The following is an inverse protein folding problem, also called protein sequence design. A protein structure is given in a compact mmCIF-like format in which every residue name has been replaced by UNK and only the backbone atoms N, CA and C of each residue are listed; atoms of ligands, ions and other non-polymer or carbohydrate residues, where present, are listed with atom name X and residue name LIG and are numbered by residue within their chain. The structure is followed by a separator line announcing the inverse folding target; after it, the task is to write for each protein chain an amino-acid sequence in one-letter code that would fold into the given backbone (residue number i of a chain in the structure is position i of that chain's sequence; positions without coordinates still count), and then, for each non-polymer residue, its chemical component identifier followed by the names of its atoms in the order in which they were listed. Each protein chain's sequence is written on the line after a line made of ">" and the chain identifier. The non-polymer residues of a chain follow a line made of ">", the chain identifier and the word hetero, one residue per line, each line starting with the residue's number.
data_IF_826316768432
#
_entry.id   IF_826316768432
#
_cell.length_a   1.000
_cell.length_b   1.000
_cell.length_c   1.000
_cell.angle_alpha   90.00
_cell.angle_beta   90.00
_cell.angle_gamma   90.00
#
_symmetry.space_group_name_H-M   'P 1'
#
loop_
_entity.id
_entity.type
_entity.pdbx_description
1 polymer ?
#
# COMPACT_ATOMS: atom_id res chain seq x y z
N UNK A 1 18.65 -6.98 -10.47
CA UNK A 1 17.71 -6.40 -9.81
C UNK A 1 16.81 -7.57 -9.44
N UNK A 2 16.23 -7.94 -8.39
CA UNK A 2 15.66 -9.05 -7.89
C UNK A 2 14.37 -9.16 -8.87
N UNK A 3 13.90 -10.77 -8.89
CA UNK A 3 12.67 -10.68 -9.65
C UNK A 3 12.03 -11.20 -8.85
N UNK A 4 10.51 -11.07 -8.94
CA UNK A 4 9.85 -11.73 -7.90
C UNK A 4 9.95 -13.22 -7.98
N UNK A 5 10.01 -13.64 -8.68
CA UNK A 5 10.32 -15.40 -8.81
C UNK A 5 11.92 -15.24 -8.15
N UNK A 6 12.57 -15.18 -8.01
CA UNK A 6 14.04 -15.33 -7.04
C UNK A 6 13.48 -14.60 -5.72
N UNK A 7 12.60 -13.66 -5.53
CA UNK A 7 12.58 -13.90 -4.11
C UNK A 7 11.69 -14.90 -3.91
N UNK A 8 10.95 -15.18 -4.45
CA UNK A 8 9.91 -16.35 -3.91
C UNK A 8 10.66 -17.50 -3.47
N UNK A 9 11.57 -17.85 -3.83
CA UNK A 9 12.89 -19.07 -3.83
C UNK A 9 13.92 -18.83 -2.92
N UNK A 10 14.61 -16.99 -2.59
CA UNK A 10 15.41 -16.85 -1.81
C UNK A 10 14.84 -15.84 -0.83
N UNK A 11 13.69 -16.03 -0.03
CA UNK A 11 13.33 -15.14 0.34
C UNK A 11 14.28 -15.27 2.35
N UNK A 12 14.49 -16.02 2.38
CA UNK A 12 14.97 -16.67 4.19
C UNK A 12 16.19 -15.32 3.91
N UNK A 13 16.99 -15.14 2.59
CA UNK A 13 18.01 -13.96 2.83
C UNK A 13 18.12 -13.28 3.74
N UNK A 14 16.97 -12.72 3.82
CA UNK A 14 16.24 -11.53 4.35
C UNK A 14 16.20 -11.51 6.02
N UNK A 15 16.83 -12.86 6.40
CA UNK A 15 16.87 -12.88 8.43
C UNK A 15 18.18 -12.78 8.22
N UNK A 16 18.76 -12.08 7.35
CA UNK A 16 20.14 -11.86 8.10
C UNK A 16 20.40 -10.13 8.59
N UNK A 17 19.25 -9.26 7.98
CA UNK A 17 19.09 -8.33 9.06
C UNK A 17 17.24 -7.87 9.41
N UNK A 18 16.93 -9.03 8.91
CA UNK A 18 15.29 -8.52 9.56
C UNK A 18 14.81 -9.97 10.00
N UNK A 19 13.55 -10.23 10.30
CA UNK A 19 12.75 -11.38 10.14
C UNK A 19 11.93 -11.55 8.97
N UNK A 20 11.54 -12.87 8.79
CA UNK A 20 10.83 -13.02 7.43
C UNK A 20 9.45 -14.14 8.13
N UNK A 21 8.52 -13.34 8.00
CA UNK A 21 7.31 -14.54 8.59
C UNK A 21 6.76 -14.59 7.20
N UNK A 22 6.35 -16.20 7.39
CA UNK A 22 5.43 -16.75 6.02
C UNK A 22 4.47 -16.86 7.32
N UNK A 23 3.24 -16.40 6.57
CA UNK A 23 1.84 -16.64 6.76
C UNK A 23 1.50 -18.08 7.04
N UNK A 24 1.24 -18.46 5.23
CA UNK A 24 0.75 -19.53 4.82
C UNK A 24 1.30 -20.00 3.16
N UNK A 25 0.51 -21.30 2.67
CA UNK A 25 0.89 -21.00 1.27
C UNK A 25 -0.82 -20.76 0.80
N UNK A 26 -0.70 -20.48 -0.63
CA UNK A 26 -1.65 -20.46 -1.09
C UNK A 26 -1.22 -21.52 -2.61
N UNK A 27 -1.85 -22.36 -2.30
CA UNK A 27 -1.98 -24.00 -3.37
C UNK A 27 -3.17 -23.61 -4.60
N UNK A 28 -2.69 -23.05 -5.91
CA UNK A 28 -3.09 -23.42 -7.43
C UNK A 28 -2.31 -23.64 -8.52
N UNK A 29 -2.66 -25.19 -9.28
CA UNK A 29 -2.51 -25.20 -10.42
C UNK A 29 -1.38 -26.79 -9.52
N UNK A 30 -1.49 -27.21 -8.31
CA UNK A 30 -0.34 -27.82 -7.92
C UNK A 30 0.60 -27.27 -7.78
N UNK A 31 0.93 -26.20 -7.99
CA UNK A 31 2.20 -25.04 -7.45
C UNK A 31 1.43 -24.06 -6.17
N UNK A 32 2.52 -24.31 -5.10
CA UNK A 32 2.44 -23.50 -3.30
C UNK A 32 3.21 -22.38 -3.96
N UNK A 33 2.75 -21.49 -3.28
CA UNK A 33 2.79 -19.87 -3.21
C UNK A 33 3.02 -19.86 -1.96
N UNK A 34 4.57 -19.14 -0.98
CA UNK A 34 4.09 -18.56 -0.16
C UNK A 34 3.79 -17.05 0.58
N UNK A 35 2.76 -16.97 1.46
CA UNK A 35 2.71 -15.68 1.38
C UNK A 35 3.69 -14.88 2.80
N UNK A 36 4.37 -14.16 2.58
CA UNK A 36 5.60 -13.66 2.92
C UNK A 36 5.35 -11.89 3.52
N UNK A 37 5.84 -11.76 4.71
CA UNK A 37 6.21 -10.50 5.11
C UNK A 37 7.77 -10.21 5.72
N UNK A 38 8.39 -8.59 5.37
CA UNK A 38 9.59 -9.13 5.82
C UNK A 38 10.04 -7.73 6.80
N UNK A 39 10.12 -7.85 7.69
CA UNK A 39 10.37 -7.40 9.37
C UNK A 39 11.65 -6.56 9.87
N UNK A 40 11.88 -5.35 9.96
CA UNK A 40 13.56 -4.45 9.71
C UNK A 40 12.84 -3.98 10.79
N UNK A 41 13.96 -3.60 12.27
CA UNK A 41 14.02 -2.75 13.50
C UNK A 41 13.05 -3.34 14.41
N UNK A 42 13.16 -2.22 15.24
CA UNK A 42 11.94 -2.42 16.83
C UNK A 42 10.52 -2.55 16.35
N UNK A 43 9.92 -3.81 16.86
CA UNK A 43 8.35 -3.94 16.92
C UNK A 43 7.12 -3.28 17.47
N UNK A 44 7.74 -2.45 18.75
CA UNK A 44 7.51 -1.57 19.84
C UNK A 44 7.74 -0.32 19.11
N UNK A 45 8.04 0.53 18.06
CA UNK A 45 8.48 1.34 17.28
C UNK A 45 7.44 1.75 16.57
N UNK A 46 7.36 3.10 16.39
CA UNK A 46 6.27 3.50 14.99
C UNK A 46 6.56 2.73 13.41
N UNK A 47 6.19 2.38 12.79
CA UNK A 47 5.81 1.82 11.86
C UNK A 47 5.61 1.91 10.45
N UNK A 48 6.46 1.84 9.60
CA UNK A 48 6.28 1.43 8.15
C UNK A 48 6.08 0.64 7.56
N UNK A 49 4.50 0.26 7.05
CA UNK A 49 4.49 -1.01 6.35
C UNK A 49 4.28 -0.82 4.69
N UNK A 50 4.95 -1.33 3.57
CA UNK A 50 5.05 -1.15 2.46
C UNK A 50 4.45 -2.49 1.90
N UNK A 51 3.07 -2.34 0.93
CA UNK A 51 2.48 -3.42 0.44
C UNK A 51 2.44 -3.11 -0.82
N UNK A 52 2.59 -4.74 -1.66
CA UNK A 52 2.47 -4.34 -3.39
C UNK A 52 1.84 -5.58 -3.71
N UNK A 53 1.56 -5.48 -4.72
CA UNK A 53 1.05 -6.95 -5.53
C UNK A 53 -0.26 -7.34 -4.80
N UNK A 54 -1.07 -6.69 -4.78
CA UNK A 54 -2.60 -7.05 -4.32
C UNK A 54 -3.62 -7.54 -5.41
N UNK A 55 -3.32 -6.50 -6.64
CA UNK A 55 -4.23 -6.91 -8.19
C UNK A 55 -2.56 -7.72 -8.83
N UNK A 56 -2.91 -8.64 -9.20
CA UNK A 56 -1.62 -9.30 -9.69
C UNK A 56 -0.98 -8.25 -10.82
N UNK A 57 -1.82 -8.46 -11.60
CA UNK A 57 -1.49 -7.59 -13.55
C UNK A 57 -0.76 -6.68 -13.04
N UNK A 58 -0.90 -5.76 -11.64
CA UNK A 58 0.18 -4.67 -11.68
C UNK A 58 1.35 -4.75 -10.84
N UNK A 59 2.01 -5.32 -11.60
CA UNK A 59 2.85 -6.13 -11.54
C UNK A 59 4.08 -5.13 -11.48
N UNK A 60 4.11 -3.94 -11.44
CA UNK A 60 4.97 -2.68 -11.69
C UNK A 60 4.89 -2.50 -9.39
N UNK A 61 3.77 -2.37 -8.84
CA UNK A 61 3.46 -2.28 -8.04
C UNK A 61 4.72 -3.43 -6.90
N UNK A 62 3.94 -4.56 -7.12
CA UNK A 62 4.69 -5.64 -6.41
C UNK A 62 6.50 -5.39 -6.77
N UNK A 63 6.92 -5.27 -8.21
CA UNK A 63 8.51 -4.95 -8.30
C UNK A 63 8.86 -3.43 -7.66
N UNK A 64 7.80 -2.66 -7.50
CA UNK A 64 8.14 -0.93 -6.76
C UNK A 64 8.57 -1.54 -5.20
N UNK A 65 7.62 -2.58 -4.52
CA UNK A 65 7.92 -2.89 -3.29
C UNK A 65 9.37 -3.55 -2.75
N UNK A 66 9.48 -4.68 -4.41
CA UNK A 66 10.39 -5.46 -3.48
C UNK A 66 11.84 -5.13 -4.27
N UNK A 67 12.01 -3.69 -5.01
CA UNK A 67 12.74 -3.07 -5.05
C UNK A 67 13.41 -2.31 -4.06
N UNK A 68 12.79 -1.58 -3.07
CA UNK A 68 12.70 -1.01 -1.84
C UNK A 68 13.58 -2.35 -1.12
N UNK A 69 12.64 -2.80 -0.88
CA UNK A 69 13.30 -4.31 0.35
C UNK A 69 14.47 -4.82 -0.08
N UNK A 70 15.18 -5.11 -0.86
CA UNK A 70 16.02 -5.28 -1.73
C UNK A 70 17.14 -4.20 -1.34
N UNK A 71 17.03 -2.90 -2.14
CA UNK A 71 17.84 -1.54 -1.79
C UNK A 71 17.55 -1.41 -0.10
N UNK A 72 16.78 -1.70 0.58
CA UNK A 72 16.83 -1.52 2.13
C UNK A 72 17.45 -2.31 2.64
N UNK A 73 17.47 -3.82 2.63
CA UNK A 73 18.51 -5.24 3.14
C UNK A 73 20.03 -4.83 2.63
N UNK A 74 20.27 -4.70 1.25
CA UNK A 74 21.60 -4.39 0.55
C UNK A 74 22.00 -2.93 1.41
N UNK A 75 21.32 -2.02 2.10
CA UNK A 75 21.66 -0.67 2.70
C UNK A 75 22.61 -1.33 4.16
N UNK A 76 21.92 -2.30 4.40
CA UNK A 76 22.20 -2.80 6.38
C UNK A 76 23.26 -3.51 6.07
N UNK A 77 24.31 -3.45 5.22
CA UNK A 77 25.13 -3.90 5.31
C UNK A 77 26.27 -3.02 5.58
N UNK A 78 26.05 -2.02 5.20
CA UNK A 78 27.07 -1.08 5.35
C UNK A 78 26.58 0.29 5.62
N UNK A 79 25.13 0.96 5.62
CA UNK A 79 24.74 1.85 6.54
C UNK A 79 24.82 2.26 7.78
N UNK A 80 25.50 2.59 8.11
CA UNK A 80 25.80 2.94 9.96
C UNK A 80 24.35 3.48 10.90
N UNK A 81 24.03 4.19 9.94
CA UNK A 81 22.76 5.32 10.22
C UNK A 81 21.27 5.03 9.56
N UNK A 82 21.25 4.19 8.73
CA UNK A 82 19.80 3.20 8.87
C UNK A 82 19.83 2.47 9.70
N UNK A 83 20.79 1.29 10.34
CA UNK A 83 21.12 0.55 11.20
C UNK A 83 20.49 1.31 12.64
N UNK A 84 20.96 2.14 13.26
CA UNK A 84 20.98 3.35 14.41
C UNK A 84 19.41 3.43 13.76
N UNK A 85 18.99 4.06 13.26
CA UNK A 85 17.34 4.36 12.75
C UNK A 85 16.43 3.12 13.35
N UNK A 86 17.16 1.99 13.07
CA UNK A 86 16.19 1.10 13.31
C UNK A 86 16.10 0.46 14.62
N UNK A 87 16.48 1.14 15.75
CA UNK A 87 16.28 0.94 17.10
C UNK A 87 15.04 1.72 17.69
N UNK A 88 14.84 2.68 16.71
CA UNK A 88 13.35 4.00 16.87
C UNK A 88 12.17 3.86 15.89
N UNK A 89 12.40 2.92 15.05
CA UNK A 89 11.21 2.34 14.00
C UNK A 89 11.09 0.76 13.63
N UNK A 90 9.93 0.65 13.11
CA UNK A 90 10.02 -0.54 12.46
C UNK A 90 9.81 -0.58 11.09
N UNK A 91 10.22 -1.14 10.04
CA UNK A 91 10.02 -1.44 8.66
C UNK A 91 9.31 -2.68 8.34
N UNK A 92 8.02 -2.37 7.42
CA UNK A 92 7.82 -3.80 7.41
C UNK A 92 7.37 -3.89 5.66
N UNK A 93 7.72 -4.92 4.81
CA UNK A 93 7.63 -5.27 3.49
C UNK A 93 6.62 -6.37 3.57
N UNK A 94 6.04 -6.08 2.58
CA UNK A 94 5.00 -7.62 1.74
C UNK A 94 4.98 -7.17 0.20
N UNK A 95 6.06 -8.09 -0.45
CA UNK A 95 6.00 -7.74 -1.81
C UNK A 95 5.33 -7.79 -2.76
N UNK A 96 4.73 -9.14 -2.26
CA UNK A 96 3.26 -9.90 -3.46
C UNK A 96 2.88 -10.41 -2.37
N UNK A 97 1.24 -9.68 -2.50
CA UNK A 97 0.25 -9.81 -1.25
C UNK A 97 -1.01 -11.01 -2.42
N UNK A 98 -0.47 -11.42 -3.71
CA UNK A 98 -1.66 -12.28 -4.56
C UNK A 98 -0.41 -12.72 -5.28
N UNK A 99 0.00 -13.60 -5.01
CA UNK A 99 1.33 -14.63 -6.02
C UNK A 99 0.42 -15.50 -6.99
N UNK A 100 -0.63 -15.50 -6.81
CA UNK A 100 -1.61 -16.79 -8.31
C UNK A 100 -1.88 -15.33 -9.09
N UNK A 101 -2.71 -14.54 -8.53
CA UNK A 101 -2.64 -13.04 -9.48
C UNK A 101 -1.75 -12.24 -10.34
N UNK A 102 -0.53 -12.57 -9.26
CA UNK A 102 0.79 -12.27 -10.47
C UNK A 102 1.04 -13.07 -11.29
N UNK A 103 0.84 -14.27 -10.99
CA UNK A 103 1.82 -15.40 -12.38
C UNK A 103 0.95 -15.54 -13.71
N UNK A 104 -0.57 -16.01 -13.24
CA UNK A 104 -1.62 -15.45 -14.19
C UNK A 104 -1.67 -14.11 -14.80
N UNK A 105 -1.48 -13.62 -14.16
CA UNK A 105 -1.58 -11.79 -14.86
C UNK A 105 -3.16 -11.62 -14.85
N UNK A 106 -3.64 -12.23 -13.09
CA UNK A 106 -5.46 -11.66 -13.52
C UNK A 106 -5.03 -10.37 -12.45
N UNK A 107 -6.18 -9.64 -12.38
CA UNK A 107 -6.51 -8.83 -11.13
C UNK A 107 -7.06 -9.63 -9.59
N UNK A 108 -7.36 -10.30 -9.91
CA UNK A 108 -8.15 -11.14 -8.76
C UNK A 108 -6.74 -12.16 -8.37
N UNK A 109 -7.71 -12.94 -7.20
CA UNK A 109 -7.03 -13.93 -6.68
C UNK A 109 -7.01 -15.29 -7.71
N UNK A 110 -6.64 -16.27 -7.12
CA UNK A 110 -6.73 -17.83 -8.08
C UNK A 110 -8.17 -18.27 -7.98
N UNK A 111 -9.06 -17.74 -7.22
CA UNK A 111 -10.48 -18.10 -6.91
C UNK A 111 -11.38 -16.97 -7.55
N UNK A 112 -10.66 -15.97 -8.52
CA UNK A 112 -11.32 -14.86 -8.99
C UNK A 112 -12.20 -13.72 -8.41
N UNK A 113 -11.37 -13.24 -6.96
CA UNK A 113 -11.70 -12.56 -6.41
C UNK A 113 -10.94 -11.61 -6.47
N UNK A 114 -11.23 -10.01 -6.24
CA UNK A 114 -10.92 -9.17 -6.16
C UNK A 114 -10.23 -8.38 -4.64
N UNK A 115 -9.30 -8.97 -4.02
CA UNK A 115 -8.61 -8.56 -2.75
C UNK A 115 -9.01 -7.30 -2.02
N UNK A 116 -9.17 -6.49 -3.14
CA UNK A 116 -9.45 -5.05 -2.50
C UNK A 116 -10.90 -4.70 -2.32
N UNK A 117 -11.46 -5.75 -2.39
CA UNK A 117 -13.13 -6.04 -2.64
C UNK A 117 -13.57 -6.95 -1.50
N UNK A 118 -12.71 -7.69 -0.61
CA UNK A 118 -12.68 -9.10 0.19
C UNK A 118 -12.63 -8.43 1.42
N UNK A 119 -12.43 -7.38 1.86
CA UNK A 119 -12.66 -7.19 3.45
C UNK A 119 -13.98 -7.34 3.93
N UNK A 120 -14.59 -7.57 4.77
CA UNK A 120 -15.70 -7.34 5.71
C UNK A 120 -16.29 -6.20 6.20
N UNK A 121 -16.30 -5.52 5.27
CA UNK A 121 -17.19 -3.75 4.99
C UNK A 121 -17.44 -3.52 3.81
N UNK A 122 -18.65 -3.01 4.41
CA UNK A 122 -19.66 -2.39 3.23
C UNK A 122 -19.23 -0.93 2.96
N UNK A 123 -19.57 -0.79 1.95
CA UNK A 123 -20.06 0.83 1.48
C UNK A 123 -21.22 1.66 2.16
N UNK A 124 -21.09 3.10 2.46
CA UNK A 124 -22.12 3.31 3.46
C UNK A 124 -23.32 4.29 2.30
N UNK A 125 -22.87 4.10 1.33
CA UNK A 125 -23.73 4.73 -0.05
C UNK A 125 -23.82 4.34 -1.16
N UNK A 126 -24.20 4.03 -2.20
CA UNK A 126 -24.28 3.63 -3.41
C UNK A 126 -22.76 3.63 -4.30
N UNK A 127 -22.38 2.40 -4.88
CA UNK A 127 -20.96 2.17 -5.34
C UNK A 127 -21.17 2.13 -6.99
N UNK A 128 -20.37 2.56 -7.53
CA UNK A 128 -20.65 2.30 -9.24
C UNK A 128 -20.87 0.71 -9.51
N UNK A 129 -21.44 0.69 -10.16
CA UNK A 129 -22.33 -0.73 -10.59
C UNK A 129 -20.82 -1.71 -10.64
N UNK A 130 -20.15 -2.56 -11.26
CA UNK A 130 -19.02 -3.87 -10.72
C UNK A 130 -18.04 -3.09 -10.10
N UNK A 131 -17.50 -1.65 -10.30
CA UNK A 131 -16.30 -1.30 -9.99
C UNK A 131 -16.19 -0.89 -8.67
N UNK A 132 -17.31 -0.88 -8.18
CA UNK A 132 -17.51 -0.45 -6.56
C UNK A 132 -17.42 -2.06 -5.65
N UNK A 133 -17.15 -3.06 -6.19
CA UNK A 133 -17.27 -4.21 -5.96
C UNK A 133 -18.98 -4.59 -5.86
N UNK A 134 -18.98 -6.59 -6.24
CA UNK A 134 -20.24 -6.69 -6.57
C UNK A 134 -19.94 -8.54 -5.93
N UNK A 135 -21.26 -9.17 -5.73
CA UNK A 135 -21.23 -10.89 -5.32
C UNK A 135 -22.28 -11.55 -6.27
N UNK A 136 -22.08 -10.69 -7.63
CA UNK A 136 -22.57 -11.67 -8.97
C UNK A 136 -22.13 -13.23 -9.36
N UNK A 137 -20.60 -13.01 -9.50
CA UNK A 137 -20.16 -14.24 -10.26
C UNK A 137 -18.52 -13.62 -10.12
N UNK A 138 -17.37 -14.84 -10.30
CA UNK A 138 -15.95 -14.68 -10.09
C UNK A 138 -15.35 -14.56 -11.70
N UNK A 139 -16.39 -14.50 -12.63
CA UNK A 139 -15.76 -14.37 -13.87
C UNK A 139 -15.93 -13.11 -13.99
N UNK A 140 -16.27 -11.80 -13.26
CA UNK A 140 -16.65 -10.79 -13.88
C UNK A 140 -15.48 -9.65 -12.77
N UNK A 141 -14.86 -9.18 -12.88
CA UNK A 141 -14.21 -7.95 -12.22
C UNK A 141 -14.34 -7.52 -11.27
N UNK A 142 -13.65 -7.27 -9.92
CA UNK A 142 -14.13 -6.74 -8.76
C UNK A 142 -15.16 -7.63 -8.18
N UNK A 143 -15.01 -8.89 -8.47
CA UNK A 143 -15.95 -9.86 -7.49
C UNK A 143 -15.90 -9.79 -6.12
N UNK A 144 -16.32 -9.71 -4.60
CA UNK A 144 -15.90 -9.86 -3.78
C UNK A 144 -15.51 -10.72 -3.04
N UNK A 145 -15.86 -11.63 -3.80
CA UNK A 145 -15.88 -13.36 -2.89
C UNK A 145 -17.13 -13.12 -2.24
N UNK A 146 -17.45 -14.42 -1.65
CA UNK A 146 -18.35 -15.38 -0.60
C UNK A 146 -17.79 -15.42 0.62
N UNK A 147 -16.77 -15.24 1.28
CA UNK A 147 -16.00 -15.26 2.08
C UNK A 147 -14.06 -14.39 2.14
N UNK A 148 -13.80 -14.42 3.04
CA UNK A 148 -12.49 -13.55 3.21
C UNK A 148 -11.71 -14.53 2.44
N UNK A 149 -10.57 -13.86 1.48
CA UNK A 149 -9.49 -15.24 0.66
C UNK A 149 -8.24 -14.83 1.97
N UNK A 150 -7.26 -16.40 2.09
CA UNK A 150 -6.56 -16.55 2.52
C UNK A 150 -5.42 -15.36 2.48
N UNK A 151 -5.22 -14.56 1.06
CA UNK A 151 -4.64 -13.33 0.91
C UNK A 151 -4.84 -12.15 1.50
N UNK A 152 -6.20 -12.00 1.43
CA UNK A 152 -6.90 -10.99 2.41
C UNK A 152 -6.70 -10.70 3.75
N UNK A 153 -7.02 -12.02 4.22
CA UNK A 153 -6.56 -12.46 5.81
C UNK A 153 -4.84 -12.16 6.12
N UNK A 154 -4.08 -12.66 5.42
CA UNK A 154 -2.77 -12.73 5.69
C UNK A 154 -2.38 -10.58 5.77
N UNK A 155 -2.66 -9.67 4.38
CA UNK A 155 -2.72 -8.19 4.92
C UNK A 155 -3.46 -8.14 5.96
N UNK A 156 -4.68 -8.34 6.21
CA UNK A 156 -5.00 -7.95 7.41
C UNK A 156 -4.05 -8.25 9.23
N UNK A 157 -3.73 -9.30 9.09
CA UNK A 157 -2.83 -10.00 9.75
C UNK A 157 -1.51 -9.22 9.77
N UNK A 158 -1.03 -8.97 8.81
CA UNK A 158 0.50 -8.12 9.25
C UNK A 158 -0.21 -6.96 9.76
N UNK A 159 -1.29 -6.49 9.58
CA UNK A 159 -1.43 -4.81 10.48
C UNK A 159 -1.46 -5.33 11.66
N UNK A 160 -2.91 -6.17 11.66
CA UNK A 160 -2.68 -6.39 13.29
C UNK A 160 -1.47 -6.86 13.90
N UNK A 161 -0.71 -7.54 13.27
CA UNK A 161 0.53 -8.01 14.59
C UNK A 161 1.84 -6.53 14.79
N UNK A 162 1.05 -5.83 13.53
CA UNK A 162 2.16 -4.42 14.06
C UNK A 162 1.43 -4.14 14.94
N UNK A 163 0.28 -3.57 15.13
CA UNK A 163 -0.83 -2.41 15.93
C UNK A 163 -1.18 -3.41 17.06
N UNK A 164 -0.43 -4.75 17.34
CA UNK A 164 -0.02 -5.04 18.54
C UNK A 164 0.58 -4.68 19.47
N UNK A 165 1.84 -4.43 18.89
CA UNK A 165 3.07 -3.65 19.68
C UNK A 165 3.42 -2.64 19.16
N UNK A 166 3.06 -1.61 18.14
CA UNK A 166 2.95 -0.54 17.86
C UNK A 166 1.74 0.53 17.78
N UNK A 167 2.11 1.59 18.56
CA UNK A 167 0.72 2.77 18.71
C UNK A 167 0.99 3.37 17.19
N UNK A 168 2.29 3.36 16.46
CA UNK A 168 1.54 4.14 15.18
C UNK A 168 1.90 3.74 13.78
N UNK A 169 1.21 3.60 13.11
CA UNK A 169 1.42 2.57 11.90
C UNK A 169 1.33 4.00 10.50
N UNK A 170 1.94 3.97 9.74
CA UNK A 170 2.13 4.28 7.97
C UNK A 170 2.21 3.46 7.25
N UNK A 171 1.12 3.06 6.31
CA UNK A 171 0.99 2.00 5.29
C UNK A 171 0.99 2.40 3.83
N UNK A 172 1.52 2.08 2.83
CA UNK A 172 1.58 2.36 1.62
C UNK A 172 1.26 1.57 0.87
N UNK A 173 0.14 1.01 0.42
CA UNK A 173 -0.06 0.23 -0.58
C UNK A 173 0.14 0.65 -1.88
N UNK A 174 0.95 -0.23 -2.79
CA UNK A 174 1.46 0.43 -4.30
C UNK A 174 0.61 -0.69 -4.90
N UNK A 175 -0.51 0.58 -5.84
CA UNK A 175 -1.60 -0.02 -6.79
C UNK A 175 -0.69 0.94 -8.35
N UNK A 176 -1.18 0.41 -9.48
CA UNK A 176 -1.26 1.28 -10.59
C UNK A 176 -2.45 0.62 -11.41
N UNK A 177 -2.73 1.29 -12.42
CA UNK A 177 -3.94 1.18 -13.36
C UNK A 177 -5.02 2.86 -13.26
N UNK A 178 -4.60 3.67 -12.99
CA UNK A 178 -5.93 4.86 -12.57
C UNK A 178 -4.99 6.12 -13.37
N UNK A 179 -5.40 7.05 -14.47
CA UNK A 179 -5.17 8.74 -14.57
C UNK A 179 -4.11 8.52 -14.90
N UNK A 180 -3.59 10.02 -15.66
CA UNK A 180 -2.38 10.45 -15.78
C UNK A 180 -1.18 10.78 -14.81
N UNK A 181 -1.26 11.00 -13.27
CA UNK A 181 -0.62 11.47 -12.94
C UNK A 181 -0.56 10.24 -11.37
N UNK A 182 0.49 9.94 -10.67
CA UNK A 182 0.73 9.65 -9.86
C UNK A 182 -0.50 10.52 -8.27
N UNK A 183 -1.13 9.48 -7.55
CA UNK A 183 -1.64 9.56 -6.62
C UNK A 183 -1.68 8.88 -5.46
N UNK A 184 -1.64 9.86 -4.39
CA UNK A 184 -1.58 9.13 -2.77
C UNK A 184 -3.28 9.16 -1.94
N UNK A 185 -3.79 7.92 -2.62
CA UNK A 185 -4.66 7.98 -1.66
C UNK A 185 -5.22 8.31 -0.43
N UNK A 186 -6.20 8.64 0.73
CA UNK A 186 -6.19 8.00 1.89
C UNK A 186 -7.70 7.65 2.25
N UNK A 187 -8.06 6.92 3.63
CA UNK A 187 -9.47 6.69 3.74
C UNK A 187 -10.37 7.93 4.08
N UNK A 188 -11.46 7.61 3.54
CA UNK A 188 -12.60 6.47 3.64
C UNK A 188 -12.67 6.15 1.93
N UNK A 189 -12.40 4.76 1.85
CA UNK A 189 -13.14 4.33 0.48
C UNK A 189 -14.43 3.54 0.33
N UNK A 190 -15.09 3.35 1.38
CA UNK A 190 -16.53 2.50 1.60
C UNK A 190 -17.53 4.10 2.25
N UNK A 191 -17.04 5.22 2.11
CA UNK A 191 -17.90 6.63 2.83
C UNK A 191 -17.22 7.85 2.17
N UNK A 192 -17.68 8.93 2.31
CA UNK A 192 -17.56 10.35 1.97
C UNK A 192 -17.24 10.85 3.39
N UNK A 193 -17.32 10.03 4.64
CA UNK A 193 -17.01 10.36 5.78
C UNK A 193 -15.31 11.62 5.80
N UNK A 194 -15.31 12.32 6.67
CA UNK A 194 -13.96 13.22 6.93
C UNK A 194 -13.20 11.86 7.72
N UNK A 195 -11.96 11.88 7.13
CA UNK A 195 -10.93 10.69 7.84
C UNK A 195 -10.58 11.41 9.17
N UNK A 196 -11.27 10.61 10.06
CA UNK A 196 -11.09 11.13 11.51
C UNK A 196 -9.51 11.10 12.29
N UNK A 197 -7.95 10.70 11.51
CA UNK A 197 -6.94 11.19 11.61
C UNK A 197 -6.72 12.73 10.29
N UNK A 198 -7.06 13.40 10.15
CA UNK A 198 -7.42 13.88 9.08
C UNK A 198 -6.03 15.60 9.23
N UNK A 199 -6.11 15.61 10.46
CA UNK A 199 -5.31 16.54 11.06
C UNK A 199 -3.54 16.05 10.87
N UNK A 200 -3.46 14.78 11.58
CA UNK A 200 -1.82 13.90 11.49
C UNK A 200 -1.89 13.56 9.97
N UNK A 201 -2.49 13.31 9.16
CA UNK A 201 -2.77 13.24 7.80
C UNK A 201 -2.13 14.40 7.10
N UNK A 202 -2.80 15.32 7.46
CA UNK A 202 -2.40 16.79 6.82
C UNK A 202 -1.03 17.63 7.63
N UNK A 203 -0.80 17.63 8.25
CA UNK A 203 0.49 17.17 8.99
C UNK A 203 1.77 16.95 8.40
N UNK A 204 1.76 15.86 8.15
CA UNK A 204 2.47 14.65 7.55
C UNK A 204 2.63 15.41 6.16
N UNK A 205 1.68 15.78 5.43
CA UNK A 205 1.87 15.79 4.16
C UNK A 205 2.49 17.56 3.70
N UNK A 206 1.92 17.98 5.10
CA UNK A 206 2.62 19.88 4.92
C UNK A 206 4.53 19.67 4.69
N UNK A 207 4.62 18.46 5.80
CA UNK A 207 6.23 18.06 5.79
C UNK A 207 6.73 17.71 4.53
N UNK A 208 6.05 16.87 3.94
CA UNK A 208 6.74 16.17 2.89
C UNK A 208 6.21 17.44 1.45
N UNK A 209 5.03 18.20 1.59
CA UNK A 209 5.79 19.27 0.50
C UNK A 209 6.55 20.50 0.58
N UNK A 210 6.90 20.28 1.95
CA UNK A 210 8.19 21.48 2.30
C UNK A 210 9.36 20.99 2.25
N UNK A 211 9.63 19.54 2.53
CA UNK A 211 10.64 18.21 2.11
C UNK A 211 10.81 18.60 0.27
N UNK A 212 9.89 18.52 -0.25
CA UNK A 212 10.10 17.88 -1.62
C UNK A 212 8.91 18.82 -2.53
N UNK A 213 8.99 19.93 -2.99
CA UNK A 213 8.10 21.04 -3.48
C UNK A 213 7.15 20.80 -4.53
N UNK A 214 8.56 19.99 -5.28
CA UNK A 214 8.08 19.61 -6.41
C UNK A 214 7.82 17.87 -6.69
N UNK A 215 6.99 17.15 -6.00
CA UNK A 215 6.33 16.20 -6.11
C UNK A 215 5.37 16.22 -6.91
N UNK A 216 5.36 14.73 -7.37
CA UNK A 216 4.13 14.53 -8.65
C UNK A 216 3.01 14.37 -8.04
N UNK A 217 2.89 13.71 -6.59
CA UNK A 217 1.47 13.19 -6.23
C UNK A 217 0.28 14.46 -5.95
N UNK A 218 -0.65 14.34 -6.96
CA UNK A 218 -2.12 14.55 -6.08
C UNK A 218 -2.53 14.00 -5.03
N UNK A 219 -2.81 14.09 -3.93
CA UNK A 219 -3.35 13.99 -2.64
C UNK A 219 -4.64 14.15 -1.96
N UNK A 220 -5.10 13.05 -2.34
CA UNK A 220 -6.76 13.38 -1.80
C UNK A 220 -7.75 12.15 -1.24
N UNK A 221 -8.76 11.73 -0.60
CA UNK A 221 -9.18 10.62 0.04
C UNK A 221 -9.72 10.13 -1.54
N UNK A 222 -9.80 8.56 -0.97
CA UNK A 222 -10.12 7.82 -2.30
C UNK A 222 -11.63 7.93 -2.57
N UNK A 223 -12.78 8.45 -1.72
CA UNK A 223 -13.66 8.55 -2.10
C UNK A 223 -14.40 9.69 -2.92
N UNK A 224 -13.46 10.74 -3.30
CA UNK A 224 -13.27 11.75 -4.36
C UNK A 224 -13.24 11.02 -5.66
N UNK A 225 -13.04 9.86 -5.72
CA UNK A 225 -13.20 8.92 -6.98
C UNK A 225 -13.95 8.50 -7.49
N UNK A 226 -14.30 7.16 -6.31
CA UNK A 226 -15.19 6.77 -6.49
C UNK A 226 -15.54 5.65 -4.97
N UNK A 227 -16.70 4.72 -4.66
CA UNK A 227 -16.74 3.93 -3.62
C UNK A 227 -16.44 2.72 -3.34
N UNK A 228 -16.28 2.25 -2.90
CA UNK A 228 -16.30 0.47 -2.78
C UNK A 228 -16.57 -0.32 -1.85
N UNK A 229 -17.05 -1.28 -1.98
CA UNK A 229 -17.03 -2.04 -1.13
C UNK A 229 -15.85 -3.25 -0.66
N UNK A 230 -15.48 -3.65 0.50
CA UNK A 230 -14.73 -4.51 0.82
C UNK A 230 -13.17 -4.12 1.03
N UNK A 231 -12.73 -2.54 0.95
CA UNK A 231 -11.76 -2.35 0.99
C UNK A 231 -10.57 -2.90 2.53
N UNK A 232 -9.47 -2.72 2.09
CA UNK A 232 -8.98 -3.34 3.24
C UNK A 232 -8.44 -2.71 4.01
N UNK A 233 -8.00 -1.62 3.96
CA UNK A 233 -7.63 -0.78 4.62
C UNK A 233 -8.51 0.02 5.38
N UNK A 234 -9.81 0.62 4.85
CA UNK A 234 -11.15 0.92 5.41
C UNK A 234 -11.17 -0.27 6.72
N UNK A 235 -11.17 -1.41 6.37
CA UNK A 235 -11.76 -2.37 7.38
C UNK A 235 -10.45 -2.54 8.48
N UNK A 236 -9.55 -2.32 7.91
CA UNK A 236 -8.42 -2.28 9.49
C UNK A 236 -8.47 -1.01 9.85
N UNK A 237 -8.70 0.04 9.36
CA UNK A 237 -8.92 1.24 10.31
C UNK A 237 -10.14 1.52 11.36
N UNK A 238 -11.37 1.06 10.97
CA UNK A 238 -12.29 0.06 11.62
C UNK A 238 -12.22 -0.92 12.83
N UNK A 239 -11.73 -2.11 12.38
CA UNK A 239 -11.73 -3.35 12.99
C UNK A 239 -10.43 -3.62 13.77
N UNK A 240 -9.55 -3.13 13.16
CA UNK A 240 -7.73 -3.50 14.29
C UNK A 240 -7.36 -2.40 14.77
N UNK A 241 -7.34 -1.21 13.97
CA UNK A 241 -6.94 0.11 15.31
C UNK A 241 -7.68 0.12 16.29
N UNK A 242 -7.23 0.47 16.98
CA UNK A 242 -7.37 0.88 18.42
C UNK A 242 -7.72 2.31 18.48
N UNK A 243 -8.38 2.92 19.35
CA UNK A 243 -9.08 4.44 19.78
C UNK A 243 -7.37 5.24 20.06
N UNK A 244 -6.82 4.91 20.38
CA UNK A 244 -5.56 5.59 21.14
C UNK A 244 -4.23 5.42 20.09
N UNK A 245 -4.09 4.31 19.05
CA UNK A 245 -3.63 4.13 17.81
C UNK A 245 -3.28 5.36 16.70
N UNK A 246 -2.25 5.56 16.34
CA UNK A 246 -2.53 6.46 14.82
C UNK A 246 -2.13 5.75 13.55
N UNK A 247 -2.89 5.80 12.78
CA UNK A 247 -3.09 4.49 11.75
C UNK A 247 -3.20 5.46 10.37
N UNK A 248 -2.45 5.78 9.47
CA UNK A 248 -2.38 6.30 8.59
C UNK A 248 -2.75 5.38 6.89
N UNK A 249 -3.21 4.86 6.80
CA UNK A 249 -3.15 4.15 5.36
C UNK A 249 -3.48 5.18 4.19
N UNK A 250 -2.56 4.42 3.08
CA UNK A 250 -2.48 5.37 2.11
C UNK A 250 -1.86 4.23 1.02
N UNK A 251 -2.93 4.94 -0.01
CA UNK A 251 -2.63 3.76 -0.87
C UNK A 251 -1.52 4.87 -2.02
N UNK A 252 -0.59 4.47 -3.08
CA UNK A 252 -0.36 5.02 -3.75
C UNK A 252 -0.43 4.37 -5.13
N UNK A 253 -1.20 5.41 -6.07
CA UNK A 253 -1.91 5.15 -7.82
C UNK A 253 -0.91 5.57 -8.25
N UNK A 254 -0.02 4.46 -8.97
CA UNK A 254 1.17 5.37 -10.49
C UNK A 254 -0.29 5.51 -11.09
N UNK A 255 0.51 6.50 -11.89
CA UNK A 255 -0.79 7.03 -13.17
C UNK A 255 0.10 6.19 -14.41
N UNK A 256 -1.04 5.01 -14.62
CA UNK A 256 -0.70 4.06 -15.57
C UNK A 256 -1.15 4.74 -17.04
N UNK A 257 -1.99 5.29 -17.19
CA UNK A 257 -2.37 6.18 -18.57
C UNK A 257 -1.58 6.48 -19.41
N UNK A 258 -0.41 7.63 -18.54
CA UNK A 258 0.96 8.44 -18.81
C UNK A 258 1.29 7.29 -19.83
N UNK A 259 1.69 6.40 -19.45
CA UNK A 259 2.45 5.20 -20.23
C UNK A 259 1.72 4.81 -21.51
N UNK A 260 0.09 4.25 -21.19
CA UNK A 260 -0.36 4.08 -22.67
C UNK A 260 -0.39 5.38 -23.42
N UNK A 261 -0.52 6.45 -23.11
CA UNK A 261 -0.44 8.06 -24.23
C UNK A 261 0.60 8.34 -24.59
N UNK A 262 2.21 7.92 -23.82
CA UNK A 262 3.71 7.43 -24.35
C UNK A 262 3.55 6.38 -25.54
N UNK A 263 2.81 5.45 -25.10
CA UNK A 263 3.36 4.33 -26.40
C UNK A 263 1.61 3.36 -26.21
N UNK A 264 1.17 3.90 -27.44
CA UNK A 264 -0.62 3.22 -27.69
C UNK A 264 -1.04 1.80 -27.77
N UNK A 265 0.50 1.20 -28.64
CA UNK A 265 -0.08 -0.06 -28.83
C UNK A 265 0.38 -1.01 -27.89
N UNK A 266 1.00 -0.29 -26.44
CA UNK A 266 0.57 -1.32 -25.27
C UNK A 266 -0.60 -1.25 -24.80
N UNK A 267 -1.63 -0.96 -25.49
CA UNK A 267 -2.91 -1.44 -24.99
C UNK A 267 -3.71 -2.73 -25.04
N UNK A 268 -3.26 -3.09 -26.24
CA UNK A 268 -3.25 -4.38 -26.97
C UNK A 268 -2.03 -5.43 -26.19
N UNK A 269 -1.61 -5.11 -25.13
CA UNK A 269 -0.34 -5.90 -23.87
C UNK A 269 -1.26 -6.58 -23.15
N UNK A 270 -1.62 -7.69 -22.56
CA UNK A 270 -2.72 -7.92 -21.38
C UNK A 270 -2.16 -7.32 -20.51
N UNK A 271 -1.25 -6.59 -19.89
CA UNK A 271 -0.91 -5.70 -18.50
C UNK A 271 -0.50 -4.21 -19.12
N UNK A 272 -0.24 -4.42 -20.45
CA UNK A 272 0.27 -2.60 -20.84
C UNK A 272 -0.86 -1.42 -20.30
N UNK A 273 -2.23 -1.67 -19.87
CA UNK A 273 -2.89 -0.50 -19.30
C UNK A 273 -2.36 -0.26 -17.57
N UNK A 274 -1.46 -1.45 -17.19
CA UNK A 274 -1.23 -0.98 -15.61
C UNK A 274 0.19 -0.98 -15.55
N UNK A 275 1.11 -1.07 -16.51
CA UNK A 275 2.43 -1.25 -16.33
C UNK A 275 3.69 -0.73 -17.31
N UNK A 276 4.54 0.00 -17.04
CA UNK A 276 5.20 0.47 -18.29
C UNK A 276 6.34 -0.58 -18.89
N UNK A 277 5.83 -0.61 -19.56
CA UNK A 277 6.58 -2.10 -20.74
C UNK A 277 8.22 -1.71 -21.40
N UNK A 278 8.14 -0.73 -20.90
CA UNK A 278 9.93 -0.19 -21.72
C UNK A 278 10.73 -0.04 -20.69
N UNK A 279 11.82 -1.22 -20.31
CA UNK A 279 12.99 -0.83 -19.44
C UNK A 279 13.21 0.04 -18.87
N UNK A 280 13.16 1.38 -19.43
CA UNK A 280 13.76 2.53 -19.12
C UNK A 280 12.96 3.51 -18.65
N UNK A 281 11.08 2.88 -18.15
CA UNK A 281 10.04 3.55 -18.09
C UNK A 281 9.98 2.79 -16.63
N UNK A 282 10.45 1.77 -16.67
CA UNK A 282 10.28 0.57 -15.03
C UNK A 282 11.51 0.99 -14.26
N UNK A 283 12.38 1.48 -14.62
CA UNK A 283 13.49 1.67 -13.86
C UNK A 283 12.91 3.33 -13.69
N UNK A 284 12.94 4.34 -14.28
CA UNK A 284 12.46 5.61 -14.07
C UNK A 284 11.40 5.36 -13.30
N UNK A 285 10.25 4.66 -13.03
CA UNK A 285 8.86 4.43 -11.93
C UNK A 285 9.62 4.15 -10.75
N UNK A 286 10.69 3.25 -10.35
CA UNK A 286 11.25 2.20 -9.61
C UNK A 286 12.18 3.48 -8.26
N UNK A 287 12.46 4.48 -9.51
CA UNK A 287 13.35 5.39 -8.73
C UNK A 287 12.93 6.61 -8.28
N UNK A 288 11.92 6.72 -8.79
CA UNK A 288 10.69 8.21 -8.86
C UNK A 288 10.12 8.29 -7.32
N UNK A 289 9.18 7.07 -7.14
CA UNK A 289 8.72 6.95 -4.79
C UNK A 289 9.80 6.96 -4.24
N UNK A 290 11.04 5.95 -4.67
CA UNK A 290 12.29 6.23 -3.53
C UNK A 290 12.29 7.91 -3.03
N UNK A 291 12.00 8.95 -3.05
CA UNK A 291 11.75 10.16 -2.13
C UNK A 291 10.67 9.96 -1.23
N UNK A 292 9.33 9.50 -1.50
CA UNK A 292 8.45 8.83 -0.81
C UNK A 292 8.49 8.31 0.18
N UNK A 293 9.28 7.25 0.39
CA UNK A 293 9.76 6.27 1.28
C UNK A 293 10.72 6.24 1.86
N UNK A 294 11.71 7.29 1.24
CA UNK A 294 12.72 7.76 2.61
C UNK A 294 11.99 8.93 3.87
N UNK A 295 11.37 9.36 2.42
CA UNK A 295 10.79 10.29 3.54
C UNK A 295 9.72 10.24 4.73
N UNK A 296 8.81 8.76 4.59
CA UNK A 296 7.94 8.14 5.37
C UNK A 296 9.60 7.68 6.28
N UNK A 297 10.34 7.11 6.15
CA UNK A 297 10.92 6.49 7.02
C UNK A 297 11.72 7.69 8.57
N UNK A 298 11.82 8.74 7.70
CA UNK A 298 12.55 9.90 8.52
C UNK A 298 10.94 11.11 9.37
N UNK A 299 10.14 11.12 8.78
CA UNK A 299 8.88 11.36 9.29
C UNK A 299 7.84 10.56 10.45
N UNK A 300 8.71 9.56 10.19
CA UNK A 300 8.14 7.87 11.29
C UNK A 300 8.82 8.35 12.82
N UNK A 301 10.25 8.33 12.79
CA UNK A 301 11.29 8.38 13.70
C UNK A 301 11.17 10.23 13.92
N UNK A 302 10.55 11.10 13.49
CA UNK A 302 10.38 12.57 13.86
C UNK A 302 8.61 12.81 13.98
N UNK A 303 8.15 11.73 14.45
CA UNK A 303 6.47 11.87 14.53
C UNK A 303 5.97 12.89 15.04
N UNK A 304 6.52 13.44 16.37
CA UNK A 304 6.20 14.38 17.25
C UNK A 304 5.87 15.13 16.44
N UNK A 305 6.28 15.86 15.16
CA UNK A 305 5.58 16.50 14.43
C UNK A 305 4.33 16.89 13.27
N UNK A 306 3.79 15.70 13.71
CA UNK A 306 2.62 15.28 12.91
C UNK A 306 1.87 14.79 13.82
N UNK A 307 2.21 13.81 15.08
CA UNK A 307 1.58 13.20 15.98
C UNK A 307 0.69 13.98 17.13
N UNK A 308 1.47 14.85 17.79
CA UNK A 308 1.55 15.56 18.83
C UNK A 308 1.04 16.84 18.60
N UNK A 309 -0.35 16.93 18.09
CA UNK A 309 -0.85 18.31 17.98
C UNK A 309 -1.29 18.53 19.26
N UNK A 310 -0.94 20.52 19.39
CA UNK A 310 -1.64 21.14 20.68
C UNK A 310 -3.26 21.30 20.36
N UNK A 311 -3.79 20.62 21.43
CA UNK A 311 -4.94 21.04 21.55
C UNK A 311 -5.64 22.12 20.95
N UNK A 312 -5.01 23.31 21.41
CA UNK A 312 -5.18 24.55 21.00
C UNK A 312 -5.28 24.85 19.72
N UNK A 313 -4.28 24.18 18.63
CA UNK A 313 -4.53 24.43 17.25
C UNK A 313 -5.10 23.27 16.64
N UNK A 314 -5.76 22.02 17.22
CA UNK A 314 -6.37 20.90 16.94
C UNK A 314 -7.34 21.49 15.63
N UNK A 315 -8.20 22.13 15.77
CA UNK A 315 -9.61 22.70 14.84
C UNK A 315 -9.03 23.72 14.03
N UNK A 316 -8.60 24.34 14.41
CA UNK A 316 -7.48 25.25 12.98
C UNK A 316 -7.07 24.40 12.06
N UNK A 317 -5.91 23.18 12.47
CA UNK A 317 -5.36 22.69 11.61
C UNK A 317 -6.55 21.59 10.78
N UNK A 318 -7.53 21.10 11.14
CA UNK A 318 -8.83 20.34 11.25
C UNK A 318 -9.22 21.27 9.77
N UNK A 319 -9.82 22.49 10.08
CA UNK A 319 -10.41 23.08 9.61
C UNK A 319 -9.75 23.19 8.28
N UNK A 320 -8.56 23.73 8.32
CA UNK A 320 -7.64 23.62 6.98
C UNK A 320 -7.66 22.55 5.98
N UNK A 321 -7.45 21.19 7.09
CA UNK A 321 -7.23 19.94 6.19
C UNK A 321 -8.44 19.73 5.23
N UNK A 322 -9.93 19.69 6.13
CA UNK A 322 -11.36 19.67 5.74
C UNK A 322 -11.23 20.78 4.33
N UNK A 323 -10.83 21.87 4.39
CA UNK A 323 -10.98 22.72 3.17
C UNK A 323 -10.57 22.34 1.98
N UNK A 324 -8.99 22.01 2.30
CA UNK A 324 -7.84 21.38 1.32
C UNK A 324 -8.66 19.90 0.43
N UNK A 325 -8.88 18.97 1.31
CA UNK A 325 -9.34 17.65 0.78
C UNK A 325 -10.13 17.72 0.65
N UNK A 326 -11.54 18.14 0.88
CA UNK A 326 -13.05 17.92 1.17
C UNK A 326 -13.51 19.21 0.32
N UNK A 327 -13.09 20.02 0.36
CA UNK A 327 -13.49 21.40 -0.22
C UNK A 327 -13.09 21.54 -2.01
#
# INVERSE_FOLDING_TARGET
>A
MTSIEEFILNYEMYNEYGLVKKFDDVTYNNQSYPLISVHFGNPSAPTLFINGGIHGLERIGAQLTLSLLHSFHERLSWDSVLKKMLTDIQVVFLPLANPVGYFETTRSNGNGVDLMRNANIEATETVPFLLGGHKKTNQLPWYCGEQVQLETEFVISVVRDILSTSDKLVSLDIHSGFGFRDQLWFPFANSRKIFSQISELYLLFQLFRKSFPHHVYKIEPQSKNYLTHGDIWDYCFYNVKKEHQTYLPMTLEMGSWIWVKKNPLQIFSKTGLFNPIKKHRIHRTLRRHRPLFDFLLHALISNQFWTKIDPANKSDIEKKAIEKYYG
#
